data_IF_205434450533
#
_entry.id   IF_205434450533
#
_cell.length_a   1.000
_cell.length_b   1.000
_cell.length_c   1.000
_cell.angle_alpha   90.00
_cell.angle_beta   90.00
_cell.angle_gamma   90.00
#
_symmetry.space_group_name_H-M   'P 1'
#
loop_
_entity.id
_entity.type
_entity.pdbx_description
1 polymer ?
#
# COMPACT_ATOMS: atom_id res chain seq x y z
N UNK A 1 -12.81 12.35 10.37
CA UNK A 1 -11.38 11.57 10.69
C UNK A 1 -10.80 12.45 11.71
N UNK A 2 -9.99 11.81 12.89
CA UNK A 2 -8.84 12.55 13.43
C UNK A 2 -7.79 12.49 12.38
N UNK A 3 -7.17 13.92 12.26
CA UNK A 3 -5.98 14.35 11.95
C UNK A 3 -4.68 13.35 12.69
N UNK A 4 -3.67 12.93 12.11
CA UNK A 4 -2.95 11.97 12.94
C UNK A 4 -1.55 12.96 12.71
N UNK A 5 -0.47 13.04 13.96
CA UNK A 5 0.57 13.73 14.30
C UNK A 5 1.31 13.25 13.54
N UNK A 6 2.36 14.36 12.93
CA UNK A 6 3.73 13.60 12.21
C UNK A 6 5.39 14.24 13.13
N UNK A 7 4.75 14.89 14.08
CA UNK A 7 5.99 14.95 15.07
C UNK A 7 6.03 14.19 16.67
N UNK A 8 4.59 14.45 16.95
CA UNK A 8 4.52 13.27 18.22
C UNK A 8 3.36 12.11 18.40
N UNK A 9 4.64 10.75 17.80
CA UNK A 9 4.05 9.32 17.10
C UNK A 9 3.31 9.05 18.55
N UNK A 10 3.60 9.20 19.83
CA UNK A 10 3.18 8.57 21.16
C UNK A 10 1.51 9.41 20.95
N UNK A 11 1.29 10.45 20.52
CA UNK A 11 -0.18 11.13 20.63
C UNK A 11 -1.58 10.50 19.42
N UNK A 12 -0.67 9.09 18.56
CA UNK A 12 -1.21 8.59 17.44
C UNK A 12 -1.43 7.30 18.11
N UNK A 13 -0.81 7.17 19.01
CA UNK A 13 -1.00 5.88 19.81
C UNK A 13 -2.42 5.33 20.15
N UNK A 14 -3.30 6.34 20.89
CA UNK A 14 -4.58 6.06 21.78
C UNK A 14 -6.06 5.57 20.41
N UNK A 15 -4.97 5.83 18.75
CA UNK A 15 -6.06 5.49 17.81
C UNK A 15 -6.17 3.72 17.83
N UNK A 16 -5.14 2.86 18.40
CA UNK A 16 -5.16 1.86 18.24
C UNK A 16 -5.90 0.60 18.53
N UNK A 17 -6.73 1.81 19.95
CA UNK A 17 -7.58 0.95 21.43
C UNK A 17 -8.91 1.08 20.18
N UNK A 18 -9.05 1.60 19.21
CA UNK A 18 -10.48 2.05 18.57
C UNK A 18 -10.71 1.30 17.32
N UNK A 19 -9.66 0.55 17.01
CA UNK A 19 -9.72 -0.04 15.48
C UNK A 19 -9.13 -1.46 16.16
N UNK A 20 -10.11 -2.93 15.01
CA UNK A 20 -9.96 -3.54 14.46
C UNK A 20 -8.92 -4.63 13.64
N UNK A 21 -8.87 -3.81 12.65
CA UNK A 21 -7.73 -3.69 11.54
C UNK A 21 -6.96 -2.54 11.18
N UNK A 22 -5.49 -3.00 11.18
CA UNK A 22 -4.98 -1.87 10.69
C UNK A 22 -4.38 -2.16 8.94
N UNK A 23 -4.12 -1.67 7.92
CA UNK A 23 -3.67 -1.74 6.65
C UNK A 23 -3.03 -0.20 6.03
N UNK A 24 -1.46 -0.39 6.01
CA UNK A 24 -0.79 0.40 5.40
C UNK A 24 -0.63 -0.15 4.03
N UNK A 25 -0.74 1.09 3.18
CA UNK A 25 -0.37 1.02 1.84
C UNK A 25 0.45 1.94 1.45
N UNK A 26 1.82 2.26 0.73
CA UNK A 26 2.79 2.75 0.67
C UNK A 26 3.04 3.22 1.72
N UNK A 27 3.13 2.96 3.00
CA UNK A 27 3.05 3.92 4.22
C UNK A 27 4.72 3.38 5.01
N UNK A 28 5.69 4.94 4.73
CA UNK A 28 7.12 4.42 5.49
C UNK A 28 6.93 3.80 6.51
N UNK A 29 7.61 3.39 7.53
CA UNK A 29 8.12 2.94 8.72
C UNK A 29 9.56 3.08 9.09
N UNK A 30 9.72 3.24 10.11
CA UNK A 30 11.12 3.67 10.97
C UNK A 30 12.07 1.89 10.67
N UNK A 31 13.11 2.86 10.30
CA UNK A 31 14.36 1.95 10.41
C UNK A 31 15.29 1.84 11.76
N UNK A 32 15.61 1.07 12.08
CA UNK A 32 16.24 0.53 12.70
C UNK A 32 17.57 1.89 13.95
N UNK A 33 17.71 3.15 12.92
CA UNK A 33 17.86 3.93 13.45
C UNK A 33 16.56 4.97 14.47
N UNK A 34 15.52 4.43 13.99
CA UNK A 34 14.02 5.18 14.37
C UNK A 34 13.79 6.26 13.80
N UNK A 35 14.76 6.33 12.41
CA UNK A 35 14.36 7.42 11.19
C UNK A 35 13.48 6.82 10.03
N UNK A 36 12.79 7.67 9.25
CA UNK A 36 12.06 7.02 8.29
C UNK A 36 12.76 7.62 6.84
N UNK A 37 13.14 6.69 5.74
CA UNK A 37 13.79 7.22 4.41
C UNK A 37 13.14 6.51 3.46
N UNK A 38 13.34 7.57 2.57
CA UNK A 38 12.47 7.60 0.87
C UNK A 38 13.54 5.49 0.52
N UNK A 39 13.16 5.56 -0.60
CA UNK A 39 13.98 4.40 -1.36
C UNK A 39 15.67 4.71 -1.81
N UNK A 40 16.03 6.20 -1.94
CA UNK A 40 17.01 6.98 -1.84
C UNK A 40 17.81 7.11 -1.07
N UNK A 41 18.24 6.95 0.27
CA UNK A 41 18.13 7.19 1.37
C UNK A 41 18.02 8.38 1.70
N UNK A 42 17.17 9.47 1.48
CA UNK A 42 16.42 10.60 1.94
C UNK A 42 15.77 10.36 3.00
N UNK A 43 16.23 11.40 4.32
CA UNK A 43 15.24 11.40 5.72
C UNK A 43 14.33 11.72 4.82
N UNK A 44 12.88 11.36 5.53
CA UNK A 44 12.01 11.65 5.67
C UNK A 44 10.72 12.22 6.56
N UNK A 45 11.54 11.75 7.78
CA UNK A 45 11.17 12.17 9.10
C UNK A 45 10.01 13.63 9.17
N UNK A 46 8.67 13.75 9.87
CA UNK A 46 7.82 14.74 10.00
C UNK A 46 7.53 15.09 8.76
N UNK A 47 7.49 14.35 7.59
CA UNK A 47 6.67 14.82 6.26
C UNK A 47 5.22 14.18 6.10
N UNK A 48 5.07 13.33 7.03
CA UNK A 48 3.94 12.50 6.96
C UNK A 48 3.48 11.92 8.70
N UNK A 49 2.48 11.51 9.14
CA UNK A 49 2.07 10.62 10.35
C UNK A 49 2.97 9.30 10.37
N UNK A 50 3.34 9.43 11.47
CA UNK A 50 4.85 8.46 12.00
C UNK A 50 2.78 7.42 12.59
N UNK A 51 3.06 6.46 12.08
CA UNK A 51 2.19 5.20 12.97
C UNK A 51 2.27 3.49 12.98
N UNK A 52 3.76 3.78 13.24
CA UNK A 52 4.58 2.64 13.63
C UNK A 52 4.14 1.99 14.77
N UNK A 53 3.93 2.63 15.75
CA UNK A 53 3.40 2.40 17.19
C UNK A 53 2.14 1.90 17.51
N UNK A 54 1.34 2.78 16.60
CA UNK A 54 -0.78 2.42 16.50
C UNK A 54 -0.16 0.33 15.60
N UNK A 55 0.86 0.52 14.31
CA UNK A 55 0.81 -0.80 13.99
C UNK A 55 1.25 -1.81 14.70
N UNK A 56 1.84 -1.74 15.27
CA UNK A 56 2.68 -2.20 16.43
C UNK A 56 1.79 -2.70 17.30
N UNK A 57 1.37 -1.81 17.76
CA UNK A 57 0.28 -2.40 18.90
C UNK A 57 -1.03 -3.17 18.77
N UNK A 58 -1.29 -2.65 17.39
CA UNK A 58 -2.43 -3.70 16.94
C UNK A 58 -2.11 -4.98 17.09
N UNK A 59 -0.76 -5.30 15.79
CA UNK A 59 -0.09 -6.59 16.12
C UNK A 59 0.14 -7.79 17.35
N UNK A 60 0.49 -6.68 18.07
CA UNK A 60 1.19 -7.28 19.49
C UNK A 60 -0.66 -7.64 20.53
N UNK A 61 -1.44 -7.23 19.98
CA UNK A 61 -2.81 -7.14 20.25
C UNK A 61 -3.42 -8.28 20.03
N UNK A 62 -2.64 -9.23 19.02
CA UNK A 62 -3.32 -9.74 18.18
C UNK A 62 -4.43 -9.79 16.82
N UNK A 63 -4.57 -8.43 16.79
CA UNK A 63 -5.66 -8.29 15.75
C UNK A 63 -4.61 -8.25 14.50
N UNK A 64 -5.56 -7.94 12.66
CA UNK A 64 -5.11 -7.83 11.93
C UNK A 64 -4.05 -7.13 11.34
N UNK A 65 -2.83 -6.85 10.69
CA UNK A 65 -2.52 -5.97 10.01
C UNK A 65 -1.86 -6.21 8.91
N UNK A 66 -2.16 -5.21 7.57
CA UNK A 66 -1.35 -5.65 6.62
C UNK A 66 -0.60 -4.69 5.97
N UNK A 67 0.56 -5.11 5.52
CA UNK A 67 1.50 -4.15 5.07
C UNK A 67 1.31 -4.84 3.53
N UNK A 68 1.03 -3.39 3.03
CA UNK A 68 1.55 -3.35 1.13
C UNK A 68 2.38 -2.10 0.97
N UNK A 69 3.21 -2.97 -0.05
CA UNK A 69 4.28 -1.98 -0.73
C UNK A 69 5.13 -2.91 -1.25
N UNK A 70 6.55 -1.69 -2.26
CA UNK A 70 6.90 -2.07 -3.53
C UNK A 70 8.61 -2.02 -3.40
N UNK A 71 9.14 -0.97 -1.98
CA UNK A 71 10.11 0.03 -1.89
C UNK A 71 11.43 -1.30 -0.73
N UNK A 72 10.45 -1.42 0.08
CA UNK A 72 11.58 -1.96 1.81
C UNK A 72 11.62 -1.16 2.86
N UNK A 73 11.11 -0.03 2.62
CA UNK A 73 11.10 0.98 3.33
C UNK A 73 9.28 1.45 3.96
N UNK A 74 8.85 0.07 4.00
CA UNK A 74 6.94 0.43 4.16
C UNK A 74 6.79 -0.29 5.26
N UNK A 75 5.64 -0.10 5.85
CA UNK A 75 5.27 -0.70 7.04
C UNK A 75 5.26 -2.20 6.69
N UNK A 76 5.14 -3.22 7.49
CA UNK A 76 5.17 -4.45 6.64
C UNK A 76 6.32 -5.20 6.44
N UNK A 77 7.47 -4.40 5.72
CA UNK A 77 8.56 -5.27 5.61
C UNK A 77 9.78 -5.22 6.21
N UNK A 78 9.31 -4.96 7.90
CA UNK A 78 10.40 -5.90 8.72
C UNK A 78 9.87 -7.03 9.02
N UNK A 79 9.34 -7.77 8.03
CA UNK A 79 8.99 -8.93 8.36
C UNK A 79 9.78 -10.25 7.25
N UNK A 80 10.38 -9.23 6.37
CA UNK A 80 11.45 -9.86 5.49
C UNK A 80 12.71 -8.78 5.74
N UNK A 81 12.85 -8.13 7.07
CA UNK A 81 14.20 -7.02 6.96
C UNK A 81 15.80 -7.50 6.00
N UNK A 82 15.97 -9.10 6.57
CA UNK A 82 17.40 -9.43 6.03
C UNK A 82 17.24 -9.32 4.65
N UNK A 83 16.23 -9.57 4.12
CA UNK A 83 16.17 -9.76 2.62
C UNK A 83 16.07 -8.53 2.01
N UNK A 84 15.82 -7.54 2.54
CA UNK A 84 15.84 -5.50 2.39
C UNK A 84 17.42 -5.41 2.44
N UNK A 85 18.24 -5.45 3.56
CA UNK A 85 19.23 -5.23 3.58
C UNK A 85 19.64 -5.70 2.66
N UNK A 86 19.89 -6.78 2.74
CA UNK A 86 20.82 -7.60 1.20
C UNK A 86 20.89 -7.25 0.11
N UNK A 87 19.24 -6.85 -0.31
CA UNK A 87 19.48 -7.39 -1.76
C UNK A 87 18.40 -5.91 -2.40
N UNK A 88 17.91 -5.11 -1.94
CA UNK A 88 17.54 -4.03 -1.97
C UNK A 88 18.80 -2.85 -2.31
N UNK A 89 18.79 -1.90 -3.09
CA UNK A 89 19.42 -0.50 -3.00
C UNK A 89 19.35 0.21 -1.96
N UNK A 90 20.54 0.38 -1.52
CA UNK A 90 20.52 1.30 0.06
C UNK A 90 19.79 0.28 0.84
N UNK A 91 19.41 -0.79 1.27
CA UNK A 91 18.85 -1.38 2.13
C UNK A 91 18.85 -1.38 3.73
N UNK A 92 20.56 -1.66 3.77
CA UNK A 92 21.28 -1.66 5.17
C UNK A 92 20.68 -0.17 5.63
N UNK A 93 20.44 1.02 4.63
CA UNK A 93 19.68 2.41 5.53
C UNK A 93 18.24 2.32 5.42
N UNK A 94 17.65 1.92 4.94
CA UNK A 94 16.49 2.17 4.64
C UNK A 94 15.43 1.16 4.89
N UNK A 95 15.90 0.17 5.53
CA UNK A 95 14.95 -1.43 5.74
C UNK A 95 13.80 -1.08 6.74
N UNK A 96 12.74 -0.87 6.82
CA UNK A 96 11.47 -0.66 8.03
C UNK A 96 11.71 -2.19 8.60
N UNK A 97 11.80 -1.90 10.07
CA UNK A 97 11.56 -2.59 10.83
C UNK A 97 10.78 -2.95 11.61
N UNK A 98 9.53 -2.23 10.99
CA UNK A 98 7.62 -2.33 11.53
C UNK A 98 7.21 -3.69 10.84
N UNK A 99 6.92 -4.93 11.46
CA UNK A 99 5.91 -5.76 10.94
C UNK A 99 4.73 -5.68 11.04
N UNK A 100 4.03 -6.40 10.07
CA UNK A 100 2.66 -6.54 10.41
C UNK A 100 2.15 -8.04 10.40
N UNK A 101 0.96 -8.59 10.14
CA UNK A 101 0.63 -10.02 10.12
C UNK A 101 0.98 -10.35 8.91
N UNK A 102 0.17 -9.71 8.26
CA UNK A 102 0.48 -9.81 6.34
C UNK A 102 1.19 -9.00 5.99
N UNK A 103 1.79 -9.52 5.37
CA UNK A 103 2.56 -8.95 4.10
C UNK A 103 2.40 -9.08 2.78
N UNK A 104 2.00 -7.93 2.06
CA UNK A 104 1.97 -8.24 0.61
C UNK A 104 2.92 -7.52 -0.27
N UNK A 105 4.07 -7.89 -1.28
CA UNK A 105 4.84 -7.16 -2.03
C UNK A 105 4.11 -7.07 -2.67
N UNK A 106 4.19 -5.70 -3.56
CA UNK A 106 3.78 -5.42 -4.81
C UNK A 106 4.39 -4.69 -6.03
N UNK A 107 4.15 -5.14 -7.11
CA UNK A 107 5.33 -3.97 -7.88
C UNK A 107 5.27 -2.21 -8.30
N UNK A 108 3.65 -2.18 -7.50
CA UNK A 108 3.17 -0.94 -7.31
C UNK A 108 2.05 -0.81 -6.30
N UNK A 109 2.24 -0.39 -5.09
CA UNK A 109 1.51 -0.98 -4.06
C UNK A 109 0.25 -0.47 -4.02
N UNK A 110 -0.26 0.58 -4.69
CA UNK A 110 -1.77 1.03 -5.50
C UNK A 110 -2.59 -0.27 -5.81
N UNK A 111 -1.63 -1.06 -6.89
CA UNK A 111 -2.19 -2.21 -7.40
C UNK A 111 -2.42 -3.25 -6.20
N UNK A 112 -1.34 -3.40 -5.09
CA UNK A 112 -1.91 -4.49 -3.92
C UNK A 112 -2.97 -3.97 -3.23
N UNK A 113 -3.44 -2.90 -3.25
CA UNK A 113 -4.32 -2.28 -2.44
C UNK A 113 -6.12 -3.01 -3.45
N UNK A 114 -5.76 -2.60 -4.75
CA UNK A 114 -6.86 -2.85 -5.08
C UNK A 114 -6.67 -4.30 -5.87
N UNK A 115 -5.81 -4.97 -5.66
CA UNK A 115 -5.59 -6.65 -5.41
C UNK A 115 -6.69 -7.12 -4.24
N UNK A 116 -6.18 -6.39 -2.68
CA UNK A 116 -7.01 -6.73 -1.86
C UNK A 116 -8.50 -6.62 -1.63
N UNK A 117 -8.72 -5.31 -2.68
CA UNK A 117 -10.38 -5.07 -3.03
C UNK A 117 -10.90 -5.73 -3.87
N UNK A 118 -10.36 -6.42 -4.82
CA UNK A 118 -10.64 -7.14 -5.45
C UNK A 118 -11.27 -8.75 -4.93
N UNK A 119 -10.00 -9.49 -3.94
CA UNK A 119 -10.36 -10.91 -3.29
C UNK A 119 -11.34 -10.21 -2.25
N UNK A 120 -11.47 -9.19 -2.18
CA UNK A 120 -13.37 -9.00 -0.86
C UNK A 120 -14.09 -8.93 -2.05
N UNK A 121 -14.10 -8.56 -3.12
CA UNK A 121 -15.02 -8.66 -4.33
C UNK A 121 -15.40 -10.31 -4.33
N UNK A 122 -14.46 -11.11 -4.86
CA UNK A 122 -14.28 -12.57 -5.03
C UNK A 122 -14.98 -13.34 -3.94
N UNK A 123 -14.79 -12.82 -2.44
CA UNK A 123 -15.21 -13.50 -1.32
C UNK A 123 -16.42 -13.84 -1.24
N UNK A 124 -17.24 -12.37 -1.25
CA UNK A 124 -18.43 -11.58 -1.08
C UNK A 124 -19.18 -11.77 -2.50
N UNK A 125 -18.65 -11.83 -3.40
CA UNK A 125 -19.62 -11.95 -5.01
C UNK A 125 -20.05 -10.73 -5.26
N UNK A 126 -19.31 -9.29 -4.25
CA UNK A 126 -19.92 -7.87 -4.84
C UNK A 126 -18.91 -7.50 -5.82
N UNK A 127 -18.98 -7.16 -7.25
CA UNK A 127 -18.43 -7.05 -7.93
C UNK A 127 -17.98 -5.08 -7.93
N UNK A 128 -19.06 -4.52 -7.29
CA UNK A 128 -19.23 -3.06 -6.93
C UNK A 128 -17.63 -3.40 -6.10
N UNK A 129 -17.15 -3.87 -5.08
CA UNK A 129 -15.83 -3.42 -4.38
C UNK A 129 -14.70 -3.74 -4.93
N UNK A 130 -14.50 -4.01 -6.61
CA UNK A 130 -13.43 -4.34 -7.26
C UNK A 130 -13.22 -2.23 -7.77
N UNK A 131 -11.79 -2.03 -8.09
CA UNK A 131 -11.68 -0.74 -8.17
C UNK A 131 -11.73 -0.96 -9.78
N UNK A 132 -12.74 0.37 -10.29
CA UNK A 132 -12.48 0.96 -12.00
C UNK A 132 -12.17 1.62 -12.50
N UNK A 133 -11.67 0.91 -13.77
CA UNK A 133 -10.50 1.42 -14.82
C UNK A 133 -10.61 2.77 -15.17
N UNK A 134 -11.81 3.15 -15.07
CA UNK A 134 -11.86 4.48 -15.94
C UNK A 134 -11.99 5.59 -14.39
N UNK A 135 -11.92 5.22 -13.28
CA UNK A 135 -11.78 6.07 -11.86
C UNK A 135 -10.58 5.95 -11.61
N UNK A 136 -9.30 5.06 -12.11
CA UNK A 136 -8.25 5.09 -12.21
C UNK A 136 -7.50 6.30 -12.97
N UNK A 137 -7.90 5.81 -14.24
CA UNK A 137 -8.04 7.04 -14.61
C UNK A 137 -7.86 8.62 -14.46
N UNK A 138 -9.26 8.42 -13.83
CA UNK A 138 -9.79 9.59 -13.43
C UNK A 138 -9.07 10.38 -11.90
N UNK A 139 -8.03 9.15 -11.51
CA UNK A 139 -7.60 9.82 -9.94
C UNK A 139 -6.38 10.15 -10.08
N UNK A 140 -5.35 9.40 -11.20
CA UNK A 140 -4.61 10.07 -11.41
C UNK A 140 -4.30 11.26 -12.52
N UNK A 141 -5.26 11.21 -13.26
CA UNK A 141 -5.11 12.76 -13.79
C UNK A 141 -5.85 14.03 -12.97
N UNK A 142 -6.48 13.66 -11.79
CA UNK A 142 -6.70 14.37 -10.97
C UNK A 142 -5.61 14.61 -9.94
N UNK A 143 -4.76 13.78 -9.55
CA UNK A 143 -3.54 13.90 -8.76
C UNK A 143 -2.25 15.01 -9.41
N UNK A 144 -2.18 14.43 -10.69
CA UNK A 144 -1.29 15.11 -11.27
C UNK A 144 -1.35 16.95 -11.97
N UNK A 145 -2.72 16.99 -11.90
CA UNK A 145 -3.82 18.34 -11.89
C UNK A 145 -3.49 19.00 -10.46
N UNK A 146 -3.78 18.20 -9.52
CA UNK A 146 -3.48 18.74 -8.06
C UNK A 146 -2.12 19.39 -7.89
N UNK A 147 -1.37 18.69 -8.80
CA UNK A 147 0.14 18.85 -8.46
C UNK A 147 1.07 17.73 -7.54
N UNK A 148 0.20 16.50 -7.32
CA UNK A 148 0.66 15.33 -6.48
C UNK A 148 1.52 14.89 -7.44
N UNK A 149 3.26 14.65 -6.95
CA UNK A 149 4.61 14.23 -7.25
C UNK A 149 4.52 12.87 -7.86
N UNK A 150 4.65 12.12 -8.79
CA UNK A 150 4.52 10.85 -9.04
C UNK A 150 5.90 10.38 -8.24
N UNK A 151 5.74 9.51 -7.88
CA UNK A 151 7.40 9.20 -6.81
C UNK A 151 8.64 8.91 -7.91
N UNK A 152 7.94 8.18 -9.60
CA UNK A 152 9.31 7.36 -10.30
C UNK A 152 9.49 8.36 -11.01
N UNK A 153 9.24 9.08 -11.53
CA UNK A 153 9.67 10.41 -12.29
C UNK A 153 10.06 11.65 -11.53
N UNK A 154 9.23 12.08 -9.91
CA UNK A 154 9.21 13.17 -9.84
C UNK A 154 8.75 14.36 -10.47
N UNK A 155 7.86 14.05 -11.22
CA UNK A 155 6.66 15.73 -11.91
C UNK A 155 5.24 14.91 -11.51
N UNK A 156 4.71 16.20 -12.01
CA UNK A 156 3.29 15.99 -11.12
C UNK A 156 2.23 15.88 -12.59
N UNK A 157 2.87 14.68 -13.32
CA UNK A 157 2.50 13.89 -14.30
C UNK A 157 1.21 13.04 -13.61
N UNK A 158 0.38 12.36 -14.83
CA UNK A 158 -0.66 11.22 -14.88
C UNK A 158 0.05 9.92 -14.63
N UNK A 159 1.16 9.28 -13.81
CA UNK A 159 1.56 8.40 -13.97
C UNK A 159 1.71 7.14 -12.32
N UNK A 160 2.22 6.59 -11.47
CA UNK A 160 2.02 5.78 -10.64
C UNK A 160 3.76 5.19 -10.54
N UNK A 161 4.47 5.66 -9.78
CA UNK A 161 5.68 4.82 -9.46
C UNK A 161 6.41 5.04 -10.90
N UNK A 162 6.11 6.07 -11.93
CA UNK A 162 6.37 6.57 -13.20
C UNK A 162 6.08 5.35 -14.25
N UNK A 163 4.99 4.51 -13.73
CA UNK A 163 4.29 3.93 -15.00
C UNK A 163 2.55 5.03 -15.51
N UNK A 164 2.59 4.66 -16.70
CA UNK A 164 1.46 5.96 -17.37
C UNK A 164 0.24 5.04 -16.28
N UNK A 165 -0.79 5.70 -16.47
CA UNK A 165 -2.40 5.96 -15.85
C UNK A 165 -2.96 4.75 -16.29
N UNK A 166 -2.53 4.55 -18.00
CA UNK A 166 -3.17 3.43 -18.74
C UNK A 166 -2.93 1.98 -18.46
N UNK A 167 -1.90 1.90 -17.72
CA UNK A 167 -1.07 0.83 -17.66
C UNK A 167 -1.59 0.39 -16.07
N UNK A 168 -1.70 0.85 -15.46
CA UNK A 168 -2.36 0.78 -14.26
C UNK A 168 -4.64 0.57 -14.20
N UNK A 169 -4.81 1.39 -15.35
CA UNK A 169 -6.18 1.00 -15.64
C UNK A 169 -6.00 -0.33 -16.43
N UNK A 170 -5.44 -0.69 -17.28
CA UNK A 170 -5.21 -2.63 -17.47
C UNK A 170 -5.28 -3.28 -16.60
N UNK A 171 -4.40 -2.90 -15.45
CA UNK A 171 -4.16 -4.09 -14.31
C UNK A 171 -5.76 -3.65 -13.73
N UNK A 172 -6.18 -2.82 -13.22
CA UNK A 172 -7.48 -2.76 -12.71
C UNK A 172 -8.80 -3.71 -13.62
N UNK A 173 -8.35 -3.67 -14.43
CA UNK A 173 -9.27 -4.48 -15.91
C UNK A 173 -9.25 -5.47 -15.68
N UNK A 174 -8.02 -6.21 -15.40
CA UNK A 174 -7.66 -7.50 -15.56
C UNK A 174 -8.36 -7.91 -14.04
N UNK A 175 -8.30 -7.37 -12.90
CA UNK A 175 -8.31 -7.83 -11.49
C UNK A 175 -9.81 -7.58 -11.89
N UNK A 176 -10.38 -7.01 -12.00
CA UNK A 176 -12.01 -6.89 -12.28
C UNK A 176 -12.41 -8.02 -13.20
N UNK A 177 -12.27 -8.36 -14.45
CA UNK A 177 -12.23 -9.28 -15.06
C UNK A 177 -12.11 -10.89 -14.40
N UNK A 178 -11.65 -10.63 -13.77
CA UNK A 178 -11.06 -12.34 -12.50
C UNK A 178 -12.20 -12.57 -11.83
N UNK A 179 -12.42 -11.60 -11.12
CA UNK A 179 -13.24 -11.53 -10.27
C UNK A 179 -14.99 -12.19 -10.64
N UNK A 180 -15.45 -11.21 -11.99
CA UNK A 180 -16.01 -11.31 -13.09
C UNK A 180 -16.40 -12.94 -13.55
N UNK A 181 -15.20 -13.45 -13.70
CA UNK A 181 -14.59 -14.53 -14.44
C UNK A 181 -14.82 -15.61 -13.47
N UNK A 182 -14.44 -15.39 -12.09
CA UNK A 182 -14.98 -16.44 -11.42
C UNK A 182 -16.30 -16.24 -10.66
N UNK A 183 -17.46 -15.46 -10.68
CA UNK A 183 -18.30 -15.45 -10.53
C UNK A 183 -19.57 -16.15 -11.69
N UNK A 184 -18.70 -16.16 -12.37
CA UNK A 184 -19.64 -16.50 -14.10
C UNK A 184 -20.03 -17.99 -14.16
N UNK A 185 -21.65 -18.02 -14.14
CA UNK A 185 -21.68 -19.31 -13.70
C UNK A 185 -21.39 -20.56 -15.21
N UNK A 186 -20.93 -21.76 -15.32
CA UNK A 186 -20.60 -22.10 -16.25
C UNK A 186 -21.45 -23.26 -17.28
N UNK A 187 -21.18 -22.11 -18.37
CA UNK A 187 -22.07 -22.43 -20.15
C UNK A 187 -21.68 -24.07 -20.05
N UNK A 188 -22.52 -24.74 -20.26
CA UNK A 188 -21.81 -26.47 -20.90
C UNK A 188 -22.04 -25.94 -22.43
N UNK A 189 -20.97 -26.02 -23.06
CA UNK A 189 -21.19 -26.59 -24.50
C UNK A 189 -22.14 -27.25 -24.92
N UNK A 190 -23.15 -27.21 -26.61
CA UNK A 190 -23.57 -28.41 -26.81
C UNK A 190 -22.64 -29.01 -28.06
N UNK A 191 -21.64 -29.12 -27.72
CA UNK A 191 -20.38 -30.09 -28.07
C UNK A 191 -19.28 -30.56 -27.52
#
# INVERSE_FOLDING_TARGET
LKELHKTDRAANLPCADEMDLGIAIEKQGATADGHMYSINAHNRDHTRANIDDVIAKLTADGKATIGVGDGGNEIGWGKIHDYIVTHVPCGPTIACTITTTHLYPAAVSNWGGYALAALLALQTGDLGLCHDPKRELEYLDLTARMRVMDGGTGQPINHVDGIPAGVSAALVTILRGLVEAYHRKPFERPF
#
